data_IF_504934622628
#
_entry.id   IF_504934622628
#
_cell.length_a   1.000
_cell.length_b   1.000
_cell.length_c   1.000
_cell.angle_alpha   90.00
_cell.angle_beta   90.00
_cell.angle_gamma   90.00
#
_symmetry.space_group_name_H-M   'P 1'
#
loop_
_entity.id
_entity.type
_entity.pdbx_description
1 polymer ?
#
# COMPACT_ATOMS: atom_id res chain seq x y z
N UNK A 1 -12.22 26.83 5.69
CA UNK A 1 -12.35 25.63 4.96
C UNK A 1 -11.18 24.68 5.46
N UNK A 2 -11.95 23.69 5.59
CA UNK A 2 -11.06 22.34 6.11
C UNK A 2 -10.39 22.04 5.20
N UNK A 3 -9.21 21.53 5.03
CA UNK A 3 -8.64 21.38 3.49
C UNK A 3 -7.90 19.89 4.40
N UNK A 4 -8.96 18.67 3.92
CA UNK A 4 -8.54 17.40 4.33
C UNK A 4 -7.10 17.32 4.13
N UNK A 5 -6.53 16.74 4.85
CA UNK A 5 -5.13 16.27 4.23
C UNK A 5 -5.02 15.21 3.41
N UNK A 6 -4.33 15.23 2.18
CA UNK A 6 -4.48 13.66 1.96
C UNK A 6 -3.85 12.24 2.36
N UNK A 7 -3.43 12.26 3.33
CA UNK A 7 -2.85 11.50 4.00
C UNK A 7 -4.33 10.99 5.07
N UNK A 8 -4.94 11.90 5.80
CA UNK A 8 -6.12 11.84 6.03
C UNK A 8 -7.13 10.87 5.33
N UNK A 9 -7.17 11.39 3.78
CA UNK A 9 -7.86 10.34 3.21
C UNK A 9 -7.30 9.37 3.09
N UNK A 10 -6.23 9.26 2.89
CA UNK A 10 -5.53 7.31 3.07
C UNK A 10 -6.45 6.77 3.57
N UNK A 11 -5.81 6.99 5.03
CA UNK A 11 -6.15 5.90 6.38
C UNK A 11 -8.26 5.94 6.17
N UNK A 12 -8.99 6.94 5.81
CA UNK A 12 -10.56 6.67 5.38
C UNK A 12 -10.51 5.78 4.64
N UNK A 13 -9.83 6.10 3.32
CA UNK A 13 -10.25 4.80 2.18
C UNK A 13 -9.62 3.28 2.53
N UNK A 14 -8.52 3.70 3.45
CA UNK A 14 -7.76 2.09 4.03
C UNK A 14 -8.97 1.77 4.94
N UNK A 15 -9.11 1.86 5.57
CA UNK A 15 -10.23 1.97 6.43
C UNK A 15 -11.53 1.26 6.11
N UNK A 16 -12.01 1.72 4.62
CA UNK A 16 -12.92 1.55 4.34
C UNK A 16 -12.62 0.35 3.38
N UNK A 17 -11.62 -0.10 2.64
CA UNK A 17 -10.86 -1.07 2.15
C UNK A 17 -11.02 -2.21 3.05
N UNK A 18 -10.56 -2.23 4.23
CA UNK A 18 -10.42 -3.18 5.47
C UNK A 18 -12.00 -3.59 5.41
N UNK A 19 -12.86 -2.77 5.91
CA UNK A 19 -14.18 -3.15 5.57
C UNK A 19 -14.58 -4.32 4.49
N UNK A 20 -14.79 -3.65 3.14
CA UNK A 20 -14.72 -4.77 2.18
C UNK A 20 -13.89 -5.99 1.85
N UNK A 21 -12.67 -6.06 2.77
CA UNK A 21 -12.40 -7.40 2.03
C UNK A 21 -13.15 -8.54 3.38
N UNK A 22 -13.26 -8.17 4.59
CA UNK A 22 -14.18 -8.68 5.13
C UNK A 22 -14.75 -10.35 5.10
N UNK A 23 -15.96 -9.89 4.67
CA UNK A 23 -16.77 -10.58 3.14
C UNK A 23 -16.19 -12.14 3.08
N UNK A 24 -14.93 -11.66 2.29
CA UNK A 24 -14.66 -12.72 1.61
C UNK A 24 -13.76 -13.57 2.33
N UNK A 25 -13.43 -13.40 3.45
CA UNK A 25 -12.92 -14.26 4.40
C UNK A 25 -14.14 -15.35 5.13
N UNK A 26 -15.13 -14.63 5.29
CA UNK A 26 -16.12 -15.64 6.07
C UNK A 26 -16.76 -16.62 4.76
N UNK A 27 -16.63 -16.19 3.33
CA UNK A 27 -16.86 -16.89 2.47
C UNK A 27 -16.06 -18.12 1.96
N UNK A 28 -14.73 -17.57 1.48
CA UNK A 28 -13.28 -18.58 1.41
C UNK A 28 -12.65 -18.24 2.55
N UNK A 29 -12.07 -19.44 3.28
CA UNK A 29 -11.09 -19.26 4.56
C UNK A 29 -9.70 -19.29 4.07
N UNK A 30 -9.46 -19.94 2.69
CA UNK A 30 -7.98 -19.99 2.27
C UNK A 30 -7.32 -18.58 1.81
N UNK A 31 -8.61 -18.31 0.26
CA UNK A 31 -8.38 -17.00 -0.41
C UNK A 31 -8.75 -16.02 0.70
N UNK A 32 -9.47 -15.60 1.39
CA UNK A 32 -9.71 -14.68 1.97
C UNK A 32 -8.68 -14.45 2.97
N UNK A 33 -8.07 -15.26 3.55
CA UNK A 33 -7.05 -14.96 4.16
C UNK A 33 -5.96 -14.49 3.89
N UNK A 34 -5.16 -15.31 2.73
CA UNK A 34 -4.60 -14.41 1.39
C UNK A 34 -4.70 -13.23 0.82
N UNK A 35 -5.76 -12.99 0.83
CA UNK A 35 -6.56 -11.60 0.35
C UNK A 35 -6.28 -10.33 1.34
N UNK A 36 -6.78 -10.73 2.64
CA UNK A 36 -6.74 -10.28 4.30
C UNK A 36 -4.58 -9.84 4.52
N UNK A 37 -4.13 -10.55 4.00
CA UNK A 37 -2.79 -10.60 4.31
C UNK A 37 -2.07 -9.80 3.32
N UNK A 38 -2.54 -10.03 1.88
CA UNK A 38 -1.91 -8.82 1.16
C UNK A 38 -2.48 -7.38 1.27
N UNK A 39 -3.89 -7.34 2.03
CA UNK A 39 -4.34 -5.83 2.28
C UNK A 39 -3.27 -5.62 3.62
N UNK A 40 -3.24 -6.20 4.52
CA UNK A 40 -2.43 -5.60 5.60
C UNK A 40 -1.14 -4.68 5.30
N UNK A 41 -0.56 -5.80 4.15
CA UNK A 41 0.95 -5.21 3.45
C UNK A 41 0.91 -4.26 3.29
N UNK A 42 -0.56 -4.28 2.09
CA UNK A 42 -0.84 -3.04 1.55
C UNK A 42 -0.77 -1.92 1.84
N UNK A 43 -1.73 -2.32 3.33
CA UNK A 43 -2.01 -1.00 3.85
C UNK A 43 -1.21 -0.13 4.86
N UNK A 44 -0.10 -1.12 5.32
CA UNK A 44 1.08 -0.81 6.26
C UNK A 44 1.76 0.41 5.41
N UNK A 45 2.23 -0.52 4.08
CA UNK A 45 2.68 0.02 3.09
C UNK A 45 2.76 1.87 3.29
N UNK A 46 0.89 1.57 2.55
CA UNK A 46 0.43 3.19 1.97
C UNK A 46 0.72 3.91 3.55
N UNK A 47 0.05 3.32 4.73
CA UNK A 47 0.26 4.04 5.75
C UNK A 47 1.52 4.88 6.00
N UNK A 48 2.56 4.65 5.51
CA UNK A 48 4.16 4.50 5.90
C UNK A 48 4.62 5.41 4.68
N UNK A 49 3.90 5.39 3.56
CA UNK A 49 3.99 6.00 2.78
C UNK A 49 3.60 7.60 3.06
N UNK A 50 2.24 7.33 2.90
CA UNK A 50 1.46 8.65 3.32
C UNK A 50 2.22 9.52 4.24
N UNK A 51 2.38 9.43 5.47
CA UNK A 51 3.34 10.12 6.62
C UNK A 51 4.72 9.88 6.79
N UNK A 52 5.29 9.58 5.47
CA UNK A 52 7.00 9.49 5.61
C UNK A 52 7.09 10.63 6.08
N UNK A 53 7.01 11.77 5.45
CA UNK A 53 7.58 13.09 6.16
C UNK A 53 7.68 12.95 7.76
N UNK A 54 6.48 12.56 8.38
CA UNK A 54 6.55 12.72 10.26
C UNK A 54 7.84 11.67 10.20
N UNK A 55 7.48 10.43 9.59
CA UNK A 55 8.53 9.14 10.10
C UNK A 55 9.82 9.64 10.11
N UNK A 56 9.89 10.45 8.82
CA UNK A 56 11.43 10.50 8.38
C UNK A 56 13.11 11.13 9.59
N UNK A 57 12.25 11.79 10.72
CA UNK A 57 13.10 12.37 11.72
C UNK A 57 13.64 10.80 12.75
N UNK A 58 12.65 10.32 12.64
CA UNK A 58 13.05 9.06 13.47
C UNK A 58 13.75 7.85 12.83
N UNK A 59 13.89 7.84 11.51
CA UNK A 59 14.59 6.61 10.83
C UNK A 59 15.62 6.92 9.69
N UNK A 60 16.76 7.56 9.46
CA UNK A 60 17.35 7.42 8.16
C UNK A 60 16.82 6.99 7.36
N UNK A 61 16.76 5.51 7.37
CA UNK A 61 16.59 3.99 6.18
C UNK A 61 15.63 5.03 5.62
N UNK A 62 14.70 5.75 5.79
CA UNK A 62 13.20 6.22 5.06
C UNK A 62 13.84 6.97 3.46
N UNK A 63 15.14 7.51 3.19
CA UNK A 63 15.48 8.01 2.26
C UNK A 63 15.40 7.25 1.41
N UNK A 64 15.59 6.03 0.99
CA UNK A 64 15.38 5.27 0.24
C UNK A 64 14.02 5.12 -0.02
N UNK A 65 13.20 4.64 0.44
CA UNK A 65 11.51 4.97 0.73
C UNK A 65 10.98 6.15 -0.11
N UNK A 66 11.90 7.47 0.48
CA UNK A 66 11.33 8.40 -0.21
C UNK A 66 11.56 8.48 -2.06
N UNK A 67 12.37 7.85 -2.49
CA UNK A 67 12.79 7.94 -4.07
C UNK A 67 12.04 6.45 -4.69
N UNK A 68 12.13 5.82 -4.15
CA UNK A 68 11.26 4.30 -4.59
C UNK A 68 9.30 4.35 -4.10
N UNK A 69 9.42 4.76 -3.31
CA UNK A 69 8.20 4.85 -2.17
C UNK A 69 6.98 4.90 -3.26
N UNK A 70 6.48 5.87 -4.01
CA UNK A 70 5.79 5.66 -5.21
C UNK A 70 5.15 4.26 -6.32
N UNK A 71 6.86 3.65 -6.57
CA UNK A 71 6.29 2.60 -7.38
C UNK A 71 6.16 1.42 -6.66
N UNK A 72 6.33 1.30 -5.56
CA UNK A 72 5.97 -0.19 -4.58
C UNK A 72 4.22 0.14 -4.11
N UNK A 73 4.03 1.47 -3.92
CA UNK A 73 2.73 1.96 -3.47
C UNK A 73 1.80 1.42 -4.36
N UNK A 74 2.38 2.05 -6.15
CA UNK A 74 1.03 1.31 -7.05
C UNK A 74 1.24 0.30 -6.96
N UNK A 75 2.48 -0.87 -7.22
CA UNK A 75 2.56 -2.37 -7.44
C UNK A 75 1.66 -3.18 -6.62
N UNK A 76 1.91 -1.92 -5.35
CA UNK A 76 0.72 -3.02 -4.25
C UNK A 76 -0.67 -2.81 -4.30
N UNK A 77 -1.18 -1.59 -4.63
CA UNK A 77 -2.49 -1.04 -4.96
C UNK A 77 -3.02 -2.22 -6.38
N UNK A 78 -2.08 -2.00 -6.93
CA UNK A 78 -2.36 -3.06 -8.85
C UNK A 78 -2.36 -4.39 -8.33
N UNK A 79 -1.49 -5.18 -7.48
CA UNK A 79 -1.60 -6.42 -6.75
C UNK A 79 -3.01 -6.50 -6.24
N UNK A 80 -3.47 -5.34 -5.21
CA UNK A 80 -4.35 -5.81 -4.83
C UNK A 80 -5.78 -5.70 -5.82
N UNK A 81 -5.77 -4.72 -7.09
CA UNK A 81 -6.63 -5.18 -7.89
C UNK A 81 -7.29 -6.59 -8.63
N UNK A 82 -5.44 -6.97 -8.80
CA UNK A 82 -5.54 -8.06 -9.29
C UNK A 82 -6.21 -9.39 -8.41
N UNK A 83 -5.49 -9.39 -7.04
CA UNK A 83 -5.93 -10.44 -6.21
C UNK A 83 -7.74 -10.34 -6.03
N UNK A 84 -8.17 -9.20 -6.27
CA UNK A 84 -9.50 -8.78 -5.53
C UNK A 84 -10.39 -9.37 -7.46
N UNK A 85 -10.30 -8.88 -7.92
CA UNK A 85 -10.48 -9.56 -9.76
C UNK A 85 -10.23 -10.70 -9.70
N UNK A 86 -9.27 -11.61 -9.05
CA UNK A 86 -8.90 -12.89 -9.15
C UNK A 86 -10.04 -13.71 -8.39
N UNK A 87 -10.44 -13.28 -6.74
CA UNK A 87 -11.36 -13.61 -6.09
C UNK A 87 -12.77 -13.33 -6.64
N UNK A 88 -13.04 -12.49 -7.20
CA UNK A 88 -14.35 -11.92 -7.68
C UNK A 88 -14.63 -13.28 -8.27
N UNK A 89 -13.43 -13.37 -9.79
CA UNK A 89 -13.86 -14.84 -11.04
C UNK A 89 -14.04 -16.07 -10.17
N UNK A 90 -13.64 -16.48 -8.99
CA UNK A 90 -13.40 -17.21 -8.56
C UNK A 90 -15.19 -17.35 -7.67
N UNK A 91 -15.39 -16.21 -7.03
CA UNK A 91 -16.61 -16.31 -6.51
C UNK A 91 -17.80 -16.76 -7.34
N UNK A 92 -17.98 -16.05 -8.61
CA UNK A 92 -18.86 -15.91 -9.80
C UNK A 92 -19.14 -17.11 -10.48
N UNK A 93 -17.96 -18.05 -10.27
CA UNK A 93 -18.03 -19.56 -10.67
C UNK A 93 -18.96 -20.03 -10.88
N UNK A 94 -20.13 -20.49 -9.69
CA UNK A 94 -20.94 -21.16 -9.56
C UNK A 94 -22.25 -20.72 -9.92
N UNK A 95 -22.19 -19.40 -10.11
CA UNK A 95 -23.71 -18.83 -10.75
C UNK A 95 -23.45 -18.58 -12.99
N UNK A 96 -22.13 -19.08 -12.91
CA UNK A 96 -21.84 -18.92 -14.61
C UNK A 96 -22.11 -20.50 -14.69
N UNK A 97 -21.51 -21.46 -13.84
CA UNK A 97 -22.06 -23.11 -14.20
C UNK A 97 -23.17 -23.58 -14.45
N UNK A 98 -23.78 -24.37 -15.38
CA UNK A 98 -24.87 -25.20 -15.15
C UNK A 98 -25.13 -26.09 -13.73
N UNK A 99 -24.52 -26.16 -13.55
CA UNK A 99 -24.71 -27.22 -11.91
C UNK A 99 -25.15 -26.24 -10.83
N UNK A 100 -26.37 -27.03 -10.27
CA UNK A 100 -26.62 -26.54 -9.39
C UNK A 100 -26.03 -25.67 -8.18
N UNK A 101 -26.27 -24.42 -7.30
CA UNK A 101 -25.48 -24.21 -6.39
C UNK A 101 -24.66 -24.71 -5.29
N UNK A 102 -26.22 -25.73 -4.73
CA UNK A 102 -25.29 -26.96 -4.07
C UNK A 102 -24.73 -28.29 -4.08
N UNK A 103 -24.32 -27.92 -5.56
CA UNK A 103 -23.28 -29.05 -5.98
C UNK A 103 -22.23 -28.93 -5.73
N UNK A 104 -22.15 -27.57 -6.38
CA UNK A 104 -20.48 -26.46 -6.00
C UNK A 104 -20.53 -26.51 -5.09
N UNK A 105 -21.36 -26.26 -3.69
CA UNK A 105 -20.89 -26.29 -2.37
C UNK A 105 -20.17 -27.78 -2.21
N UNK A 106 -20.87 -28.85 -2.30
CA UNK A 106 -20.48 -30.21 -1.74
C UNK A 106 -18.92 -30.53 -2.33
N UNK A 107 -18.89 -30.44 -3.70
CA UNK A 107 -17.98 -30.74 -5.04
C UNK A 107 -16.31 -29.77 -4.38
N UNK A 108 -16.93 -27.96 -3.61
CA UNK A 108 -16.02 -27.59 -2.94
C UNK A 108 -15.55 -27.99 -1.70
N UNK A 109 -16.78 -28.68 -0.65
CA UNK A 109 -16.34 -28.81 0.74
C UNK A 109 -16.62 -27.14 1.68
N UNK A 110 -17.40 -26.66 0.80
CA UNK A 110 -17.82 -25.16 0.93
C UNK A 110 -18.82 -25.38 2.31
N UNK A 111 -19.55 -26.11 2.42
CA UNK A 111 -19.97 -26.27 3.45
C UNK A 111 -19.36 -25.93 5.02
N UNK A 112 -17.95 -26.09 5.02
CA UNK A 112 -17.00 -26.13 5.97
C UNK A 112 -16.48 -24.80 6.27
N UNK A 113 -17.13 -23.71 6.00
CA UNK A 113 -16.93 -22.02 6.18
C UNK A 113 -16.42 -21.72 7.41
N UNK A 114 -15.44 -20.90 7.64
CA UNK A 114 -15.14 -19.99 8.58
C UNK A 114 -16.93 -19.43 9.28
N UNK A 115 -17.16 -19.40 9.00
CA UNK A 115 -18.93 -18.47 9.33
C UNK A 115 -20.12 -19.34 9.75
N UNK A 116 -19.98 -20.85 9.43
CA UNK A 116 -19.95 -22.31 9.88
C UNK A 116 -21.95 -22.34 9.47
N UNK A 117 -22.25 -21.48 7.93
CA UNK A 117 -22.60 -21.20 7.36
C UNK A 117 -22.98 -22.26 6.12
N UNK A 118 -24.49 -22.79 6.35
CA UNK A 118 -25.27 -23.74 5.60
C UNK A 118 -25.23 -23.43 4.04
N UNK A 119 -24.88 -23.76 3.42
CA UNK A 119 -24.51 -23.74 1.75
C UNK A 119 -25.93 -22.46 1.22
N UNK A 120 -27.21 -22.95 1.37
CA UNK A 120 -28.55 -22.06 1.13
C UNK A 120 -28.04 -20.54 1.06
N UNK A 121 -27.05 -20.28 2.54
CA UNK A 121 -27.30 -18.86 3.19
C UNK A 121 -25.55 -18.27 2.53
N UNK A 122 -25.01 -19.67 2.12
CA UNK A 122 -23.88 -19.13 1.16
C UNK A 122 -23.98 -18.10 0.03
N UNK A 123 -24.58 -18.60 -0.77
CA UNK A 123 -25.20 -17.69 -1.72
C UNK A 123 -25.62 -16.79 -1.31
N UNK A 124 -26.11 -16.38 -0.66
CA UNK A 124 -26.29 -15.08 -0.44
C UNK A 124 -25.32 -13.96 -0.11
N UNK A 125 -24.14 -15.08 0.83
CA UNK A 125 -23.14 -14.00 1.51
C UNK A 125 -22.21 -13.97 0.65
N UNK A 126 -22.43 -15.09 -1.00
CA UNK A 126 -21.03 -14.57 -2.29
C UNK A 126 -21.17 -13.95 -2.62
N UNK A 127 -22.60 -13.21 -2.82
CA UNK A 127 -23.32 -11.65 -3.53
C UNK A 127 -22.94 -10.95 -3.09
N UNK A 128 -23.13 -10.60 -1.40
CA UNK A 128 -22.21 -9.31 -1.03
C UNK A 128 -20.64 -9.26 -0.65
N UNK A 129 -19.98 -10.73 -1.17
CA UNK A 129 -18.66 -10.74 -0.85
C UNK A 129 -18.30 -10.39 -1.87
N UNK A 130 -18.77 -10.58 -3.54
CA UNK A 130 -18.82 -10.03 -4.99
C UNK A 130 -19.05 -8.32 -5.05
N UNK A 131 -19.60 -7.81 -4.12
CA UNK A 131 -20.44 -6.71 -4.57
C UNK A 131 -19.01 -5.52 -3.26
N UNK A 132 -19.10 -6.37 -2.30
CA UNK A 132 -17.74 -5.08 -1.39
C UNK A 132 -16.70 -5.30 -2.14
N UNK A 133 -16.31 -6.94 -2.65
CA UNK A 133 -14.15 -6.95 -3.21
C UNK A 133 -15.01 -5.51 -4.79
N UNK A 134 -16.03 -5.94 -5.54
CA UNK A 134 -15.99 -4.82 -7.00
C UNK A 134 -15.93 -3.23 -5.93
N UNK A 135 -16.68 -3.14 -4.69
CA UNK A 135 -16.18 -2.03 -4.22
C UNK A 135 -14.88 -1.58 -3.38
N UNK A 136 -14.23 -2.68 -3.41
CA UNK A 136 -12.96 -2.64 -2.57
C UNK A 136 -11.36 -2.24 -4.79
N UNK A 137 -12.38 -2.95 -5.00
CA UNK A 137 -10.98 -2.67 -6.29
C UNK A 137 -11.55 -1.13 -7.13
N UNK A 138 -12.94 -0.40 -6.59
CA UNK A 138 -13.10 0.99 -7.08
C UNK A 138 -12.20 1.51 -6.08
N UNK A 139 -11.75 1.60 -4.45
CA UNK A 139 -11.32 2.11 -3.91
C UNK A 139 -10.17 2.07 -3.86
N UNK A 140 -9.27 1.38 -4.23
CA UNK A 140 -7.73 0.40 -4.74
C UNK A 140 -7.42 1.83 -6.04
N UNK A 141 -8.37 1.94 -7.14
CA UNK A 141 -7.88 2.69 -8.23
C UNK A 141 -8.44 4.50 -7.72
N UNK A 142 -9.24 4.61 -6.76
CA UNK A 142 -9.23 6.08 -5.96
C UNK A 142 -7.73 6.19 -5.18
N UNK A 143 -6.99 5.29 -4.52
CA UNK A 143 -5.92 4.74 -3.87
C UNK A 143 -4.95 4.76 -5.08
N UNK A 144 -4.82 4.34 -6.10
CA UNK A 144 -3.81 5.15 -7.12
C UNK A 144 -3.95 6.41 -7.63
N UNK A 145 -5.27 7.27 -7.70
CA UNK A 145 -5.08 8.92 -8.17
C UNK A 145 -4.84 9.53 -6.56
N UNK A 146 -5.12 9.17 -5.71
CA UNK A 146 -4.63 9.54 -4.39
C UNK A 146 -2.98 10.01 -4.59
N UNK A 147 -1.72 8.16 -4.85
CA UNK A 147 -0.71 7.67 -4.44
C UNK A 147 -0.08 8.67 -5.30
N UNK A 148 -0.45 9.51 -6.75
CA UNK A 148 -0.04 10.80 -7.44
C UNK A 148 -0.02 11.69 -6.98
N UNK A 149 -1.23 12.06 -6.15
CA UNK A 149 -1.13 13.30 -5.38
C UNK A 149 0.32 13.30 -4.50
N UNK A 150 -0.19 12.19 -3.68
CA UNK A 150 1.34 12.20 -3.14
C UNK A 150 2.48 11.53 -3.73
N UNK A 151 2.48 10.93 -4.41
CA UNK A 151 4.07 11.21 -4.97
C UNK A 151 4.64 12.66 -5.69
N UNK A 152 3.56 13.16 -5.94
CA UNK A 152 4.10 15.17 -6.35
C UNK A 152 4.51 15.65 -4.90
N UNK A 153 3.58 15.62 -3.87
CA UNK A 153 3.90 16.59 -2.58
C UNK A 153 5.20 15.94 -2.16
N UNK A 154 5.49 14.37 -2.32
CA UNK A 154 7.13 14.14 -2.12
C UNK A 154 8.26 14.40 -2.46
N UNK A 155 7.65 14.35 -4.39
CA UNK A 155 8.84 14.99 -4.91
C UNK A 155 9.28 16.50 -4.83
N UNK A 156 8.31 17.52 -4.38
CA UNK A 156 8.41 18.88 -4.31
C UNK A 156 9.39 19.04 -3.24
N UNK A 157 8.92 18.27 -1.94
CA UNK A 157 9.45 18.51 -0.34
C UNK A 157 10.76 17.78 -0.88
N UNK A 158 11.00 16.96 -1.40
CA UNK A 158 12.90 15.96 -1.82
C UNK A 158 13.47 17.06 -2.48
N UNK A 159 12.80 17.57 -3.43
CA UNK A 159 13.80 18.81 -4.11
C UNK A 159 14.00 19.93 -3.50
N UNK A 160 13.28 20.51 -2.61
CA UNK A 160 13.15 21.31 -1.44
C UNK A 160 14.56 21.31 -0.36
N UNK A 161 14.77 20.03 0.07
CA UNK A 161 15.59 19.57 1.24
C UNK A 161 17.01 19.20 0.50
N UNK A 162 16.46 18.72 -1.01
CA UNK A 162 17.80 18.63 -1.64
C UNK A 162 18.84 20.21 -2.05
N UNK A 163 17.88 21.19 -1.65
CA UNK A 163 18.25 22.34 -2.59
C UNK A 163 19.04 23.24 -0.85
N UNK A 164 18.07 22.78 -0.06
CA UNK A 164 18.78 23.47 1.27
C UNK A 164 19.53 22.60 1.87
N UNK A 165 20.14 21.22 1.70
CA UNK A 165 21.09 20.65 1.74
C UNK A 165 22.56 21.09 1.01
N UNK A 166 22.49 21.72 -0.43
CA UNK A 166 23.18 21.86 -1.05
C UNK A 166 23.38 23.02 -0.39
N UNK A 167 22.82 24.21 -0.24
CA UNK A 167 22.77 25.80 0.45
C UNK A 167 23.87 25.66 1.97
N UNK A 168 23.41 24.42 2.42
CA UNK A 168 24.31 24.35 3.87
C UNK A 168 25.29 23.68 3.78
N UNK A 169 25.93 23.19 2.44
CA UNK A 169 26.91 22.28 2.24
C UNK A 169 27.67 23.47 1.38
N UNK A 170 27.55 24.12 0.57
CA UNK A 170 27.67 25.70 0.09
C UNK A 170 28.71 26.83 1.11
N UNK A 171 27.49 26.92 2.45
CA UNK A 171 27.89 27.69 3.52
C UNK A 171 29.12 27.39 4.25
N UNK A 172 29.61 25.93 4.20
CA UNK A 172 30.93 25.25 4.61
C UNK A 172 31.84 25.89 3.70
N UNK A 173 32.56 27.26 4.23
CA UNK A 173 33.92 27.02 3.49
C UNK A 173 35.13 26.53 4.24
N UNK A 174 35.92 25.49 3.94
CA UNK A 174 37.47 25.66 4.50
C UNK A 174 37.95 25.55 5.55
N UNK A 175 37.44 25.36 6.81
CA UNK A 175 38.08 24.45 7.48
C UNK A 175 39.22 22.95 7.56
N UNK A 176 39.20 22.59 6.50
CA UNK A 176 39.79 21.28 6.35
C UNK A 176 41.15 21.76 5.16
N UNK A 177 40.86 22.81 4.42
CA UNK A 177 42.18 23.26 3.60
C UNK A 177 43.19 23.75 4.52
N UNK A 178 43.80 24.15 5.36
CA UNK A 178 44.93 24.99 5.88
C UNK A 178 45.65 24.00 7.04
N UNK A 179 45.58 22.79 6.73
CA UNK A 179 47.36 22.40 7.59
C UNK A 179 47.75 21.18 6.13
N UNK A 180 48.49 22.20 5.69
CA UNK A 180 49.38 21.93 4.73
C UNK A 180 50.09 22.62 3.95
N UNK A 181 50.32 24.05 4.17
CA UNK A 181 51.18 24.99 3.74
C UNK A 181 52.00 26.05 4.60
N UNK A 182 53.20 25.46 4.86
CA UNK A 182 54.73 26.13 5.64
C UNK A 182 54.67 24.96 6.46
N UNK A 183 56.43 25.17 6.39
CA UNK A 183 57.71 25.81 6.06
C UNK A 183 58.72 25.01 6.31
N UNK A 184 59.59 24.90 5.48
CA UNK A 184 61.36 24.41 6.08
C UNK A 184 62.26 24.27 5.19
N UNK A 185 62.76 25.06 4.22
CA UNK A 185 64.04 24.61 4.20
C UNK A 185 65.10 24.01 5.22
N UNK A 186 65.44 22.68 4.61
CA UNK A 186 67.12 22.17 5.11
C UNK A 186 67.94 21.40 4.39
N UNK A 187 69.03 22.41 3.82
CA UNK A 187 70.27 21.83 3.07
C UNK A 187 71.25 20.72 4.07
N UNK A 188 72.14 20.57 4.15
CA UNK A 188 72.86 19.84 4.66
C UNK A 188 72.96 17.90 5.28
N UNK A 189 73.22 17.11 4.72
CA UNK A 189 74.84 16.68 4.76
C UNK A 189 75.55 16.53 3.30
#
# INVERSE_FOLDING_TARGET
>A
MCIILDECVVLLVLGLQAAMVLPSIAVTREIGLAVLFFYFVTAGYSTTYAFLYTLRECCPCLDAFQRHGAKLFYLLHLGLIAISVATISTLLKPYFSDFDFSEYCAANGLDHNLSNTGCRKLQGYMVLAIMALTLEVGFSIYMLLLGRRLSKKHQIEYTRLQREKALSDSELPSVQKKKGAKKGSAEVI
#
